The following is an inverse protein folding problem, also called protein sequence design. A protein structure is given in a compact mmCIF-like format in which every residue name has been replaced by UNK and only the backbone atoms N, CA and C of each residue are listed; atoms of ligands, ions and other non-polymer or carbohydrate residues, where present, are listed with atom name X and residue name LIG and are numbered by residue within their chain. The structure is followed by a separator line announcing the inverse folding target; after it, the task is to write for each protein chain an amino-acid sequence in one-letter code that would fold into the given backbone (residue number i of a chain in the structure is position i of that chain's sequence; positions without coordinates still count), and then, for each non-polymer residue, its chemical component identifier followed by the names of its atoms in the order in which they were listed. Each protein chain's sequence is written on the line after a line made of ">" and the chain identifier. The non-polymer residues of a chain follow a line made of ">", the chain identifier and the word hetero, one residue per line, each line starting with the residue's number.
data_IF_635763995486
#
_entry.id   IF_635763995486
#
_cell.length_a   1.000
_cell.length_b   1.000
_cell.length_c   1.000
_cell.angle_alpha   90.00
_cell.angle_beta   90.00
_cell.angle_gamma   90.00
#
_symmetry.space_group_name_H-M   'P 1'
#
loop_
_entity.id
_entity.type
_entity.pdbx_description
1 polymer ?
#
# COMPACT_ATOMS: atom_id res chain seq x y z
N UNK A 1 -12.27 -12.55 20.67
CA UNK A 1 -11.53 -12.16 20.04
C UNK A 1 -12.41 -12.30 18.90
N UNK A 2 -12.43 -13.36 17.96
CA UNK A 2 -13.80 -13.19 17.29
C UNK A 2 -14.97 -12.65 17.02
N UNK A 3 -15.70 -12.79 18.03
CA UNK A 3 -17.28 -11.82 18.33
C UNK A 3 -16.61 -10.46 18.27
N UNK A 4 -15.88 -9.47 18.72
CA UNK A 4 -15.04 -8.06 18.61
C UNK A 4 -14.95 -7.40 16.52
N UNK A 5 -14.14 -8.23 16.35
CA UNK A 5 -13.48 -8.39 14.96
C UNK A 5 -14.93 -8.44 14.05
N UNK A 6 -16.16 -9.03 14.23
CA UNK A 6 -16.99 -8.91 13.93
C UNK A 6 -17.91 -7.96 13.44
N UNK A 7 -18.15 -6.98 15.30
CA UNK A 7 -18.66 -6.17 14.96
C UNK A 7 -17.42 -4.74 14.31
N UNK A 8 -16.17 -4.99 14.54
CA UNK A 8 -15.70 -3.87 13.83
C UNK A 8 -15.96 -4.02 12.16
N UNK A 9 -16.44 -5.22 11.61
CA UNK A 9 -16.42 -5.40 10.32
C UNK A 9 -17.88 -5.17 10.15
N UNK A 10 -18.70 -5.27 10.89
CA UNK A 10 -20.35 -4.95 10.88
C UNK A 10 -20.09 -3.29 10.91
N UNK A 11 -20.02 -2.75 11.57
CA UNK A 11 -19.53 -1.36 11.68
C UNK A 11 -18.87 -0.42 10.54
N UNK A 12 -17.86 -1.12 9.99
CA UNK A 12 -17.46 -0.85 8.79
C UNK A 12 -18.16 -0.70 7.80
N UNK A 13 -18.41 -1.66 7.89
CA UNK A 13 -19.41 -2.31 6.59
C UNK A 13 -21.02 -1.26 6.54
N UNK A 14 -21.38 -0.77 7.77
CA UNK A 14 -22.85 0.41 7.76
C UNK A 14 -22.08 1.19 7.47
N UNK A 15 -21.05 1.78 7.73
CA UNK A 15 -20.49 3.01 7.71
C UNK A 15 -20.20 3.03 5.90
N UNK A 16 -20.21 2.31 5.50
CA UNK A 16 -19.55 1.90 4.11
C UNK A 16 -17.93 2.46 3.61
N UNK A 17 -16.94 1.84 4.56
CA UNK A 17 -16.03 2.15 4.61
C UNK A 17 -15.44 0.83 4.67
N UNK A 18 -14.22 1.14 2.96
CA UNK A 18 -13.14 0.64 2.66
C UNK A 18 -11.80 0.71 3.57
N UNK A 19 -11.23 -0.43 4.00
CA UNK A 19 -9.87 -0.74 4.37
C UNK A 19 -8.70 -0.15 3.49
N UNK A 20 -7.94 0.73 3.38
CA UNK A 20 -7.57 1.54 2.02
C UNK A 20 -5.87 1.09 1.95
N UNK A 21 -5.60 0.46 0.95
CA UNK A 21 -3.87 0.00 0.78
C UNK A 21 -3.37 1.24 -0.52
N UNK A 22 -2.66 1.92 -0.02
CA UNK A 22 -2.29 2.52 -1.43
C UNK A 22 -0.38 2.24 -1.95
N UNK A 23 -0.21 1.73 -2.98
CA UNK A 23 1.12 1.23 -3.07
C UNK A 23 1.56 2.02 -4.84
N UNK A 24 2.68 1.65 -5.36
CA UNK A 24 3.44 2.07 -6.68
C UNK A 24 3.44 0.79 -7.10
N UNK A 25 3.18 1.56 -9.05
CA UNK A 25 3.16 0.50 -9.75
C UNK A 25 4.09 -1.01 -9.70
N UNK A 26 5.17 -0.84 -9.52
CA UNK A 26 6.17 -2.22 -9.10
C UNK A 26 5.67 -3.07 -8.34
N UNK A 27 4.81 -2.49 -6.99
CA UNK A 27 4.44 -3.24 -5.59
C UNK A 27 2.82 -3.95 -6.04
N UNK A 28 1.96 -2.82 -7.25
CA UNK A 28 0.93 -3.46 -7.73
C UNK A 28 1.03 -4.48 -8.96
N UNK A 29 2.04 -4.41 -9.31
CA UNK A 29 2.75 -5.36 -10.67
C UNK A 29 3.27 -7.19 -10.05
N UNK A 30 3.93 -6.42 -8.76
CA UNK A 30 4.66 -7.97 -8.25
C UNK A 30 3.52 -8.65 -7.39
N UNK A 31 2.17 -8.12 -6.88
CA UNK A 31 1.13 -8.44 -6.23
C UNK A 31 0.48 -9.04 -7.22
N UNK A 32 0.41 -8.17 -7.99
CA UNK A 32 -0.45 -9.26 -9.84
C UNK A 32 0.09 -10.70 -10.05
N UNK A 33 1.93 -10.73 -9.91
CA UNK A 33 1.97 -11.64 -10.01
C UNK A 33 2.18 -12.68 -9.20
N UNK A 34 2.04 -12.59 -8.08
CA UNK A 34 1.53 -13.29 -6.58
C UNK A 34 0.51 -13.99 -6.68
N UNK A 35 -0.72 -13.39 -7.05
CA UNK A 35 -2.03 -13.83 -7.24
C UNK A 35 -2.75 -12.66 -6.09
N UNK A 36 -2.12 -12.09 -5.31
CA UNK A 36 -3.12 -11.07 -4.40
C UNK A 36 -2.25 -9.97 -3.70
N UNK A 37 -2.52 -9.57 -2.77
CA UNK A 37 -1.98 -8.45 -2.22
C UNK A 37 -0.74 -8.88 -1.24
N UNK A 38 0.13 -8.82 -1.45
CA UNK A 38 1.34 -9.67 -1.06
C UNK A 38 1.65 -8.24 0.23
N UNK A 39 2.34 -9.00 1.35
CA UNK A 39 3.28 -8.13 2.32
C UNK A 39 4.66 -7.97 1.52
N UNK A 40 5.59 -6.80 2.21
CA UNK A 40 7.00 -6.53 1.92
C UNK A 40 7.93 -8.33 2.01
N UNK A 41 7.25 -8.60 2.73
CA UNK A 41 8.35 -10.21 3.29
C UNK A 41 7.70 -11.04 2.47
N UNK A 42 6.59 -11.32 1.72
CA UNK A 42 6.70 -12.42 0.79
C UNK A 42 7.19 -11.16 -0.71
N UNK A 43 7.06 -10.68 -0.50
CA UNK A 43 7.73 -9.94 -2.11
C UNK A 43 9.65 -10.40 -2.04
N UNK A 44 10.07 -10.34 -1.01
CA UNK A 44 10.97 -10.45 -0.70
C UNK A 44 11.22 -11.36 -0.72
N UNK A 45 10.74 -12.60 -0.43
CA UNK A 45 10.74 -14.10 -0.48
C UNK A 45 10.80 -14.49 -1.33
N UNK A 46 9.65 -13.81 -2.37
CA UNK A 46 9.51 -14.49 -3.81
C UNK A 46 11.06 -14.01 -4.59
N UNK A 47 11.46 -12.91 -4.40
CA UNK A 47 12.54 -12.21 -5.17
C UNK A 47 12.11 -11.85 -6.09
N UNK A 48 11.16 -10.99 -5.88
CA UNK A 48 10.09 -9.55 -6.71
C UNK A 48 10.31 -7.99 -6.03
N UNK A 49 11.05 -7.64 -7.47
CA UNK A 49 11.37 -5.88 -7.28
C UNK A 49 9.57 -5.09 -6.29
N UNK A 50 9.91 -4.21 -5.53
CA UNK A 50 9.08 -3.81 -4.87
C UNK A 50 9.71 -2.34 -4.24
N UNK A 51 8.97 -1.07 -4.08
CA UNK A 51 9.20 0.23 -3.61
C UNK A 51 9.84 -0.04 -1.89
N UNK A 52 11.30 0.78 -2.18
CA UNK A 52 12.47 0.28 -1.21
C UNK A 52 11.83 1.67 -0.37
N UNK A 53 11.28 1.89 0.75
CA UNK A 53 11.09 3.34 1.79
C UNK A 53 12.05 3.15 2.39
N UNK A 54 12.68 4.40 2.70
CA UNK A 54 13.65 4.79 3.68
C UNK A 54 13.66 4.11 5.52
N UNK A 55 12.05 4.03 5.77
CA UNK A 55 10.64 3.50 6.45
C UNK A 55 10.92 1.82 6.75
N UNK A 56 11.07 1.28 5.63
CA UNK A 56 11.17 -0.31 5.69
C UNK A 56 12.19 -1.18 6.53
N UNK A 57 13.58 -0.41 6.95
CA UNK A 57 14.03 -0.91 7.87
C UNK A 57 13.22 -1.00 9.53
N UNK A 58 12.93 0.44 9.38
CA UNK A 58 12.18 0.65 10.85
C UNK A 58 10.96 -0.45 11.07
N UNK A 59 9.99 -0.05 9.96
CA UNK A 59 8.95 -1.81 10.22
C UNK A 59 9.76 -3.02 9.85
N UNK A 60 10.68 -2.96 9.98
CA UNK A 60 11.14 -4.80 9.98
C UNK A 60 11.87 -4.76 11.07
N UNK A 61 12.16 -3.64 11.91
CA UNK A 61 12.70 -4.31 13.48
C UNK A 61 11.61 -4.04 13.97
N UNK A 62 10.44 -2.87 14.34
CA UNK A 62 9.35 -3.51 14.69
C UNK A 62 8.67 -4.55 14.70
N UNK A 63 8.92 -5.37 14.01
CA UNK A 63 8.33 -6.40 13.80
C UNK A 63 6.99 -7.00 13.04
N UNK A 64 6.67 -5.63 11.61
CA UNK A 64 5.92 -5.50 11.11
C UNK A 64 5.67 -5.97 9.22
N UNK A 65 7.14 -6.61 9.42
CA UNK A 65 7.14 -6.61 7.56
C UNK A 65 6.91 -7.85 7.36
N UNK A 66 6.21 -8.51 7.79
CA UNK A 66 4.97 -9.87 7.52
C UNK A 66 3.69 -9.25 7.62
N UNK A 67 3.22 -7.86 8.08
CA UNK A 67 1.88 -7.50 8.53
C UNK A 67 1.73 -6.58 7.37
N UNK A 68 -0.27 -6.84 6.95
CA UNK A 68 -0.60 -5.95 6.20
C UNK A 68 -0.86 -4.56 7.17
N UNK A 69 -0.85 -3.34 6.28
CA UNK A 69 -0.80 -2.37 7.45
C UNK A 69 -2.26 -1.56 5.96
N UNK A 70 -3.19 -1.29 6.39
CA UNK A 70 -4.38 -0.53 6.12
C UNK A 70 -4.59 0.71 6.73
N UNK A 71 -5.26 1.45 6.11
CA UNK A 71 -5.52 3.24 6.25
C UNK A 71 -7.47 3.08 6.66
N UNK A 72 -7.82 4.02 7.55
CA UNK A 72 -9.57 3.87 7.22
C UNK A 72 -10.05 5.33 6.36
N UNK A 73 -8.73 5.58 5.35
CA UNK A 73 -9.28 6.79 4.30
C UNK A 73 -7.95 6.61 3.44
N UNK A 74 -8.41 7.62 2.18
CA UNK A 74 -7.42 7.88 1.44
C UNK A 74 -6.94 9.20 1.77
N UNK A 75 -5.49 8.48 2.06
CA UNK A 75 -4.86 10.00 2.08
C UNK A 75 -4.39 10.63 0.99
N UNK A 76 -4.73 10.43 -0.11
CA UNK A 76 -4.25 11.41 -1.71
C UNK A 76 -6.08 12.01 -1.93
N UNK A 77 -6.99 11.59 -1.23
CA UNK A 77 -8.13 12.56 -1.29
C UNK A 77 -7.83 13.67 -0.82
N UNK A 78 -7.15 14.52 0.06
CA UNK A 78 -7.09 15.76 0.50
C UNK A 78 -6.28 16.52 -0.93
N UNK A 79 -5.35 16.05 -1.23
CA UNK A 79 -4.73 16.29 -2.34
C UNK A 79 -6.02 16.33 -4.10
N UNK A 80 -6.62 15.19 -4.09
CA UNK A 80 -7.70 15.27 -5.40
C UNK A 80 -9.02 15.96 -5.13
N UNK A 81 -9.44 15.99 -3.86
CA UNK A 81 -10.41 17.36 -3.91
C UNK A 81 -10.35 18.32 -3.56
N UNK A 82 -8.97 19.04 -3.34
CA UNK A 82 -8.71 20.39 -2.73
C UNK A 82 -7.27 21.01 -2.92
N UNK A 83 -6.50 20.39 -3.63
CA UNK A 83 -4.77 20.63 -3.40
C UNK A 83 -4.34 21.03 -2.40
N UNK A 84 -4.64 20.65 -0.92
CA UNK A 84 -4.10 20.90 0.33
C UNK A 84 -2.92 20.25 0.88
N UNK A 85 -2.63 19.56 0.58
CA UNK A 85 -1.31 18.60 0.38
C UNK A 85 -0.46 17.85 -0.69
N UNK A 86 0.38 17.21 -0.09
CA UNK A 86 0.89 16.31 -1.28
C UNK A 86 0.10 14.63 -2.11
N UNK A 87 -0.26 14.26 -3.45
CA UNK A 87 -0.55 12.87 -3.36
C UNK A 87 0.07 12.03 -2.35
N UNK A 88 -0.29 11.15 -2.39
CA UNK A 88 -0.39 9.82 -1.70
C UNK A 88 0.98 9.65 -1.91
N UNK A 89 1.81 9.73 -0.81
CA UNK A 89 3.48 9.29 -0.68
C UNK A 89 3.58 7.75 -0.79
N UNK A 90 2.39 7.05 -0.76
CA UNK A 90 2.75 5.47 -0.92
C UNK A 90 2.71 4.75 -2.13
N UNK A 91 1.96 5.83 -3.18
CA UNK A 91 2.10 5.88 -4.65
C UNK A 91 1.01 5.89 -5.61
N UNK A 92 0.42 5.55 -7.05
CA UNK A 92 -0.67 6.48 -7.41
C UNK A 92 -1.97 5.42 -7.29
N UNK A 93 -1.50 4.44 -6.63
CA UNK A 93 -2.86 2.98 -7.22
C UNK A 93 -3.36 3.32 -5.94
N UNK A 94 -4.41 3.22 -5.70
CA UNK A 94 -5.14 2.99 -4.44
C UNK A 94 -5.95 1.97 -4.47
N UNK A 95 -6.03 0.86 -3.29
CA UNK A 95 -6.42 -0.61 -3.75
C UNK A 95 -7.78 -0.67 -2.14
N UNK A 96 -8.93 -0.69 -2.62
CA UNK A 96 -9.97 -0.54 -1.65
C UNK A 96 -10.47 -1.77 -1.31
N UNK A 97 -9.99 -2.49 -0.25
CA UNK A 97 -10.16 -3.47 0.33
C UNK A 97 -11.36 -3.26 1.38
N UNK A 98 -12.42 -4.47 1.16
CA UNK A 98 -13.46 -5.07 2.42
C UNK A 98 -13.05 -5.23 3.40
N UNK A 99 -14.11 -4.63 4.57
CA UNK A 99 -13.82 -4.89 5.67
C UNK A 99 -13.86 -6.38 6.56
N UNK A 100 -14.62 -7.19 5.51
CA UNK A 100 -14.66 -8.77 5.36
C UNK A 100 -13.57 -9.14 5.68
N UNK A 101 -12.34 -8.90 5.11
CA UNK A 101 -11.15 -9.77 4.98
C UNK A 101 -10.25 -9.78 6.77
N UNK A 102 -11.11 -8.94 7.61
CA UNK A 102 -10.45 -8.63 8.77
C UNK A 102 -11.12 -10.20 9.67
N UNK A 103 -11.55 -10.81 9.20
CA UNK A 103 -12.52 -12.09 9.84
C UNK A 103 -11.70 -13.00 9.65
N UNK A 104 -10.38 -12.63 8.69
CA UNK A 104 -10.36 -13.74 8.33
C UNK A 104 -7.86 -13.80 8.78
N UNK A 105 -8.05 -12.48 9.40
CA UNK A 105 -6.98 -12.05 9.84
C UNK A 105 -6.78 -13.09 11.24
N UNK A 106 -5.75 -13.43 11.99
CA UNK A 106 -5.20 -14.17 12.91
C UNK A 106 -4.80 -12.74 14.28
N UNK A 107 -4.82 -11.71 13.94
CA UNK A 107 -4.29 -10.48 14.80
C UNK A 107 -4.75 -9.51 13.91
N UNK A 108 -5.58 -9.09 14.61
CA UNK A 108 -5.95 -7.23 14.33
C UNK A 108 -5.92 -6.27 15.38
N UNK A 109 -4.52 -5.58 15.03
CA UNK A 109 -4.74 -4.49 16.10
C UNK A 109 -4.92 -2.89 15.19
N UNK A 110 -5.11 -1.81 16.24
CA UNK A 110 -5.16 -0.33 15.38
C UNK A 110 -3.36 0.34 16.05
N UNK A 111 -3.20 1.42 15.42
CA UNK A 111 -2.20 2.36 15.91
C UNK A 111 -2.65 4.33 15.53
N UNK A 112 -2.96 4.70 16.55
CA UNK A 112 -2.36 5.92 16.28
C UNK A 112 -0.94 6.65 16.15
N UNK A 113 -0.19 5.86 15.78
CA UNK A 113 1.10 5.89 15.40
C UNK A 113 1.87 4.77 14.24
N UNK A 114 2.24 5.70 12.99
CA UNK A 114 2.90 4.36 12.29
C UNK A 114 3.50 3.37 12.91
N UNK A 115 3.19 1.94 12.40
CA UNK A 115 4.53 1.13 12.77
C UNK A 115 5.90 1.47 11.80
N UNK A 116 5.98 2.40 10.68
CA UNK A 116 7.09 3.21 9.79
C UNK A 116 7.84 4.35 10.87
N UNK A 117 7.24 4.50 12.04
CA UNK A 117 8.03 5.69 12.97
C UNK A 117 8.88 5.26 13.78
N UNK A 118 9.85 5.82 13.65
CA UNK A 118 11.14 5.30 14.71
C UNK A 118 10.80 5.46 16.07
N UNK A 119 9.35 6.57 16.69
CA UNK A 119 8.36 6.21 17.81
C UNK A 119 7.77 5.67 18.26
N UNK A 120 7.63 4.83 17.51
CA UNK A 120 6.57 3.66 17.57
C UNK A 120 7.13 2.57 18.46
N UNK A 121 6.08 2.33 19.56
CA UNK A 121 6.54 0.92 20.47
C UNK A 121 5.30 -0.23 19.94
N UNK A 122 5.33 -1.71 20.32
CA UNK A 122 4.52 -1.95 19.76
C UNK A 122 3.73 -2.37 21.40
N UNK A 123 4.51 -2.00 22.63
CA UNK A 123 3.69 -2.28 23.91
C UNK A 123 2.43 -1.47 24.37
N UNK A 124 3.14 -0.07 23.93
CA UNK A 124 2.91 1.17 24.64
C UNK A 124 1.35 1.26 23.14
N UNK A 125 1.42 1.12 21.94
CA UNK A 125 1.04 1.72 20.74
C UNK A 125 0.05 1.02 19.91
N UNK A 126 0.33 -0.68 20.15
CA UNK A 126 -1.06 -1.44 19.63
C UNK A 126 -2.15 -1.36 20.66
N UNK A 127 -3.15 -1.25 19.89
CA UNK A 127 -4.52 -1.68 20.60
C UNK A 127 -5.43 -2.50 20.22
N UNK A 128 -5.62 -3.40 20.86
CA UNK A 128 -6.65 -4.46 20.36
C UNK A 128 -8.50 -3.34 20.14
N UNK A 129 -8.88 -2.89 19.24
CA UNK A 129 -9.98 -2.00 19.00
C UNK A 129 -10.71 -2.42 19.24
N UNK A 130 -11.60 -1.90 20.66
CA UNK A 130 -13.00 -2.12 20.66
C UNK A 130 -13.91 -1.51 19.15
N UNK A 131 -15.28 -1.74 19.10
CA UNK A 131 -16.27 -1.01 17.92
C UNK A 131 -16.33 0.37 18.42
N UNK A 132 -16.29 0.51 20.05
CA UNK A 132 -16.16 2.02 20.30
C UNK A 132 -15.54 2.95 20.19
N UNK A 133 -14.11 2.30 20.12
CA UNK A 133 -13.29 3.38 20.17
C UNK A 133 -13.08 3.15 18.88
N UNK A 134 -13.63 2.53 17.83
CA UNK A 134 -13.83 3.07 16.13
C UNK A 134 -14.72 3.89 15.67
N UNK A 135 -15.90 3.18 16.44
CA UNK A 135 -16.87 4.27 16.40
C UNK A 135 -16.34 6.01 17.10
N UNK A 136 -15.54 6.29 17.47
CA UNK A 136 -14.92 7.86 17.89
C UNK A 136 -14.15 8.33 17.03
N UNK A 137 -13.58 7.80 16.28
CA UNK A 137 -12.92 7.98 15.13
C UNK A 137 -13.80 8.98 14.33
N UNK A 138 -14.61 8.71 13.80
CA UNK A 138 -15.69 9.37 13.17
C UNK A 138 -16.80 10.57 13.40
N UNK A 139 -16.66 11.48 12.59
CA UNK A 139 -17.89 12.71 12.92
C UNK A 139 -18.97 12.32 13.54
N UNK A 140 -19.87 12.02 12.55
CA UNK A 140 -21.33 11.05 12.67
C UNK A 140 -21.30 9.58 12.71
N UNK A 141 -22.38 9.99 13.61
CA UNK A 141 -23.26 7.86 14.10
C UNK A 141 -23.07 7.48 12.62
N UNK A 142 -23.13 6.15 12.45
CA UNK A 142 -22.86 4.75 11.54
C UNK A 142 -24.36 4.95 10.75
N UNK A 143 -25.04 5.24 11.31
CA UNK A 143 -26.78 5.38 10.82
C UNK A 143 -27.27 6.66 9.90
N UNK A 144 -25.63 7.22 9.86
CA UNK A 144 -25.86 9.26 9.09
C UNK A 144 -26.19 9.02 7.64
N UNK A 145 -26.37 9.50 6.97
CA UNK A 145 -26.34 9.54 5.90
C UNK A 145 -25.08 9.56 5.07
N UNK A 146 -24.79 8.37 3.87
CA UNK A 146 -23.64 9.31 3.34
C UNK A 146 -23.37 10.29 2.57
N UNK A 147 -22.34 11.31 2.17
CA UNK A 147 -21.20 11.00 2.66
C UNK A 147 -20.58 10.92 4.59
N UNK A 148 -21.68 11.69 4.98
CA UNK A 148 -21.77 12.10 6.62
C UNK A 148 -21.05 10.79 7.48
N UNK A 149 -21.62 9.73 7.32
CA UNK A 149 -21.27 8.82 7.97
C UNK A 149 -19.52 8.44 7.89
N UNK A 150 -19.29 8.41 6.71
CA UNK A 150 -17.32 8.45 6.68
C UNK A 150 -16.52 9.21 6.97
N UNK A 151 -17.07 10.36 7.60
CA UNK A 151 -16.16 12.14 7.82
C UNK A 151 -15.13 11.48 9.33
N UNK A 152 -14.15 11.44 9.23
CA UNK A 152 -13.17 11.07 10.43
C UNK A 152 -12.64 12.66 10.78
N UNK A 153 -13.09 12.78 12.04
CA UNK A 153 -12.77 13.86 13.00
C UNK A 153 -10.95 15.07 12.60
N UNK A 154 -11.38 16.01 12.73
CA UNK A 154 -10.28 16.91 12.00
C UNK A 154 -9.09 16.72 12.54
N UNK A 155 -9.79 16.47 14.32
CA UNK A 155 -8.67 16.17 14.99
C UNK A 155 -7.40 15.49 15.05
N UNK A 156 -7.72 14.10 13.84
CA UNK A 156 -6.97 13.27 14.05
C UNK A 156 -6.13 13.26 11.84
N UNK A 157 -7.02 14.37 11.44
CA UNK A 157 -5.98 15.26 10.25
C UNK A 157 -5.46 15.96 10.55
N UNK A 158 -4.86 17.14 11.85
CA UNK A 158 -4.26 18.22 11.81
C UNK A 158 -3.53 18.01 12.69
N UNK A 159 -3.63 16.78 13.91
CA UNK A 159 -2.61 16.80 14.73
C UNK A 159 -1.39 15.62 14.01
N UNK A 160 -2.10 14.94 13.73
CA UNK A 160 -1.30 14.14 12.42
C UNK A 160 0.56 14.56 11.98
N UNK A 161 1.00 15.32 12.49
CA UNK A 161 2.49 14.78 12.05
C UNK A 161 3.15 13.70 11.52
N UNK A 162 2.50 12.83 12.20
CA UNK A 162 2.77 12.01 12.06
C UNK A 162 1.10 10.28 11.77
N UNK A 163 0.58 10.42 10.56
CA UNK A 163 -0.31 9.50 9.99
C UNK A 163 -1.42 8.90 10.87
N UNK A 164 -2.59 8.92 9.91
CA UNK A 164 -4.03 8.53 10.69
C UNK A 164 -3.60 7.11 11.13
N UNK A 165 -4.86 6.39 11.86
CA UNK A 165 -5.10 5.35 12.45
C UNK A 165 -4.63 4.29 11.19
N UNK A 166 -3.76 3.37 11.96
CA UNK A 166 -3.30 2.22 10.88
C UNK A 166 -3.60 0.99 11.50
N UNK A 167 -4.81 0.40 10.47
CA UNK A 167 -5.26 -1.16 10.75
C UNK A 167 -3.90 -1.81 10.50
N UNK A 168 -3.27 -2.76 11.55
CA UNK A 168 -2.22 -3.99 11.42
C UNK A 168 -2.85 -4.89 11.22
N UNK A 169 -2.81 -5.93 10.49
CA UNK A 169 -3.24 -7.50 10.69
C UNK A 169 -2.47 -8.62 9.81
N UNK A 170 -2.00 -9.55 10.78
CA UNK A 170 -1.71 -10.85 10.47
C UNK A 170 -2.96 -11.94 10.28
N UNK A 171 -2.16 -12.48 9.07
CA UNK A 171 -2.62 -13.62 8.50
C UNK A 171 -2.32 -14.66 8.13
N UNK A 172 -2.84 -16.28 7.95
CA UNK A 172 -2.29 -17.24 8.09
C UNK A 172 -1.22 -17.05 6.45
N UNK A 173 -1.89 -17.11 5.50
CA UNK A 173 -1.22 -16.02 4.12
C UNK A 173 -0.95 -14.97 4.12
N UNK A 174 0.60 -15.02 3.67
CA UNK A 174 0.75 -13.48 3.47
C UNK A 174 0.19 -12.72 2.38
N UNK A 175 -0.53 -13.15 1.49
CA UNK A 175 -1.66 -12.55 0.43
C UNK A 175 -3.17 -12.41 0.59
N UNK A 176 -3.52 -11.07 0.54
CA UNK A 176 -5.09 -11.04 0.72
C UNK A 176 -5.07 -11.31 -0.79
N UNK A 177 -6.19 -12.15 -1.11
CA UNK A 177 -7.15 -12.70 -2.24
C UNK A 177 -7.39 -10.98 -2.45
N UNK A 178 -7.29 -11.06 -3.78
CA UNK A 178 -7.84 -9.95 -4.92
C UNK A 178 -9.98 -10.17 -4.81
N UNK A 179 -10.05 -10.83 -4.61
CA UNK A 179 -11.86 -11.43 -4.23
C UNK A 179 -12.04 -10.31 -3.05
N UNK A 180 -11.51 -10.02 -2.24
CA UNK A 180 -11.79 -9.07 -1.04
C UNK A 180 -11.49 -7.71 -1.74
N UNK A 181 -11.00 -7.10 -2.97
CA UNK A 181 -10.85 -5.96 -3.51
C UNK A 181 -12.24 -5.61 -4.20
N UNK A 182 -12.84 -4.46 -3.90
CA UNK A 182 -13.91 -3.56 -4.24
C UNK A 182 -13.71 -2.73 -5.49
N UNK A 183 -12.59 -2.24 -5.00
CA UNK A 183 -12.40 -1.37 -6.38
C UNK A 183 -10.69 -0.61 -6.38
N UNK A 184 -10.12 -0.77 -7.21
CA UNK A 184 -8.74 0.03 -7.72
C UNK A 184 -8.73 1.33 -8.33
N UNK A 185 -8.51 2.56 -7.75
CA UNK A 185 -8.26 3.85 -8.25
C UNK A 185 -7.09 3.76 -8.05
N UNK A 186 -6.71 4.92 -9.77
CA UNK A 186 -5.10 5.42 -10.05
C UNK A 186 -5.35 6.62 -10.23
N UNK A 187 -4.00 7.26 -10.07
CA UNK A 187 -4.18 8.91 -10.28
C UNK A 187 -3.92 9.26 -11.59
N UNK A 188 -4.25 10.34 -11.98
CA UNK A 188 -4.33 10.93 -13.37
C UNK A 188 -2.95 11.15 -14.68
N UNK A 189 -2.07 10.42 -14.50
CA UNK A 189 -0.55 10.74 -14.96
C UNK A 189 -0.86 10.02 -16.70
N UNK A 190 -0.69 10.86 -17.42
CA UNK A 190 -0.44 10.83 -18.53
C UNK A 190 1.45 10.26 -18.83
N UNK A 191 1.73 9.12 -19.77
CA UNK A 191 2.74 8.29 -19.93
C UNK A 191 2.88 8.62 -21.36
N UNK A 192 4.08 8.48 -22.54
CA UNK A 192 3.69 8.03 -24.15
C UNK A 192 2.61 8.08 -24.42
N UNK A 193 1.73 9.41 -24.39
CA UNK A 193 0.48 9.71 -24.56
C UNK A 193 -0.53 8.49 -24.32
N UNK A 194 -0.63 8.25 -23.30
CA UNK A 194 -1.47 7.09 -22.65
C UNK A 194 -1.70 7.37 -21.00
N UNK A 195 -2.58 6.87 -20.54
CA UNK A 195 -3.28 7.32 -19.51
C UNK A 195 -2.89 6.29 -18.58
N UNK A 196 -2.19 6.51 -17.27
CA UNK A 196 -1.52 5.25 -16.01
C UNK A 196 -2.62 4.66 -15.88
N UNK A 197 -4.15 4.40 -15.97
CA UNK A 197 -5.22 3.81 -15.79
C UNK A 197 -5.48 2.55 -17.23
N UNK A 198 -4.89 3.23 -17.96
CA UNK A 198 -4.85 2.19 -19.28
C UNK A 198 -3.55 1.21 -18.89
N UNK A 199 -2.14 1.47 -18.76
CA UNK A 199 -1.43 0.25 -18.42
C UNK A 199 -1.55 -0.44 -17.58
N UNK A 200 -2.56 -0.03 -15.92
CA UNK A 200 -3.03 -1.32 -14.89
C UNK A 200 -3.96 -1.65 -15.07
N UNK A 201 -5.03 -1.37 -16.41
CA UNK A 201 -6.37 -1.61 -16.52
C UNK A 201 -5.80 -3.18 -17.07
N UNK A 202 -4.71 -2.86 -18.40
CA UNK A 202 -4.01 -3.98 -19.21
C UNK A 202 -3.46 -4.86 -18.54
N UNK A 203 -2.62 -4.41 -17.43
CA UNK A 203 -1.75 -5.67 -16.24
C UNK A 203 -2.30 -6.62 -15.63
N UNK A 204 -3.73 -5.83 -15.07
CA UNK A 204 -4.99 -6.32 -14.24
C UNK A 204 -5.16 -7.29 -15.33
N UNK A 205 -6.04 -7.03 -16.48
CA UNK A 205 -6.62 -8.16 -17.34
C UNK A 205 -5.27 -9.17 -17.90
N UNK A 206 -4.09 -9.11 -17.75
CA UNK A 206 -3.58 -10.16 -18.69
C UNK A 206 -2.99 -11.04 -17.13
N UNK A 207 -3.24 -10.77 -15.73
CA UNK A 207 -2.73 -11.40 -14.70
C UNK A 207 -3.99 -12.05 -14.16
N UNK A 208 -5.21 -12.23 -15.38
CA UNK A 208 -6.19 -12.73 -15.21
C UNK A 208 -7.32 -12.20 -14.12
N UNK A 209 -7.28 -11.12 -13.58
CA UNK A 209 -8.23 -10.42 -12.77
C UNK A 209 -9.14 -9.59 -13.60
N UNK A 210 -10.58 -9.47 -12.54
CA UNK A 210 -11.73 -8.84 -12.58
C UNK A 210 -12.16 -7.41 -12.24
N UNK A 211 -11.37 -7.28 -10.99
CA UNK A 211 -11.69 -6.04 -10.06
C UNK A 211 -12.56 -4.67 -10.52
N UNK A 212 -13.37 -3.90 -10.29
CA UNK A 212 -13.14 -2.73 -11.00
C UNK A 212 -11.88 -1.83 -11.14
N UNK A 213 -11.72 -1.13 -11.70
CA UNK A 213 -10.63 -0.17 -11.84
C UNK A 213 -11.58 1.18 -12.68
N UNK A 214 -10.87 2.33 -12.08
CA UNK A 214 -11.14 3.52 -12.24
C UNK A 214 -9.86 4.69 -12.09
N UNK A 215 -10.41 5.96 -12.89
CA UNK A 215 -9.30 6.95 -12.29
C UNK A 215 -9.79 7.53 -10.83
N UNK A 216 -8.91 7.76 -10.44
CA UNK A 216 -9.49 8.45 -8.91
C UNK A 216 -10.07 9.53 -8.67
N UNK A 217 -11.62 9.70 -8.13
CA UNK A 217 -12.06 10.75 -8.41
C UNK A 217 -11.29 12.08 -7.75
N UNK A 218 -11.34 13.08 -9.05
CA UNK A 218 -10.96 14.50 -8.66
C UNK A 218 -11.32 15.86 -9.28
N UNK A 219 -12.29 16.70 -8.64
CA UNK A 219 -13.15 17.82 -8.58
C UNK A 219 -12.01 18.78 -8.96
N UNK A 220 -10.90 18.44 -8.46
CA UNK A 220 -9.94 19.92 -8.55
C UNK A 220 -9.19 20.03 -9.70
N UNK A 221 -9.54 20.81 -10.60
CA UNK A 221 -8.74 21.12 -11.81
C UNK A 221 -7.40 21.54 -11.52
N UNK A 222 -6.94 22.06 -10.46
CA UNK A 222 -5.77 22.85 -10.07
C UNK A 222 -4.94 21.15 -9.55
N UNK A 223 -5.36 20.16 -9.17
CA UNK A 223 -4.93 19.00 -8.76
C UNK A 223 -4.57 17.89 -9.46
N UNK A 224 -5.71 18.34 -10.84
CA UNK A 224 -5.42 17.95 -11.90
C UNK A 224 -4.25 18.36 -12.65
N UNK A 225 -4.05 19.57 -13.05
CA UNK A 225 -3.10 20.66 -13.33
C UNK A 225 -1.49 19.88 -12.64
N UNK A 226 -1.30 20.14 -11.40
CA UNK A 226 -0.27 20.04 -10.80
C UNK A 226 0.13 18.65 -11.02
N UNK A 227 -0.82 17.37 -10.73
CA UNK A 227 -0.12 16.25 -11.13
C UNK A 227 0.11 15.96 -12.30
N UNK A 228 -0.80 16.36 -13.34
CA UNK A 228 -0.32 15.97 -14.79
C UNK A 228 0.98 16.99 -14.91
N UNK A 229 1.42 18.06 -14.28
CA UNK A 229 2.62 18.94 -14.62
C UNK A 229 4.14 18.33 -13.83
N UNK A 230 3.75 17.51 -12.48
CA UNK A 230 4.46 16.76 -12.16
C UNK A 230 5.12 15.50 -12.40
N UNK A 231 3.95 14.92 -13.09
CA UNK A 231 4.27 13.75 -14.07
C UNK A 231 5.30 14.16 -15.35
N UNK A 232 4.72 14.83 -16.15
CA UNK A 232 6.10 15.58 -17.31
C UNK A 232 7.06 15.92 -16.88
N UNK A 233 7.12 16.78 -15.74
CA UNK A 233 8.82 17.07 -14.97
C UNK A 233 9.23 15.85 -14.96
N UNK A 234 8.70 14.37 -13.85
CA UNK A 234 9.31 13.55 -13.45
C UNK A 234 9.57 12.74 -15.10
N UNK A 235 9.05 12.59 -15.65
CA UNK A 235 9.49 11.70 -17.11
C UNK A 235 11.32 12.68 -17.63
N UNK A 236 11.35 13.65 -17.43
CA UNK A 236 12.06 14.54 -17.83
C UNK A 236 14.08 13.88 -16.82
N UNK A 237 13.50 14.26 -16.30
CA UNK A 237 14.20 14.19 -14.73
C UNK A 237 13.64 14.40 -13.59
N UNK A 238 14.98 14.01 -12.48
CA UNK A 238 14.28 14.29 -11.01
C UNK A 238 13.82 15.66 -10.70
N UNK A 239 12.73 15.59 -9.54
CA UNK A 239 11.91 16.77 -9.35
C UNK A 239 12.44 16.93 -8.05
N UNK A 240 12.54 18.27 -7.62
CA UNK A 240 12.87 18.84 -6.22
C UNK A 240 11.94 19.62 -5.97
N UNK A 241 11.67 20.02 -4.61
CA UNK A 241 11.34 21.13 -4.39
C UNK A 241 11.24 22.45 -4.66
N UNK A 242 12.47 22.60 -4.64
CA UNK A 242 13.06 23.78 -5.40
C UNK A 242 12.56 24.41 -6.72
N UNK A 243 12.46 22.88 -7.33
CA UNK A 243 12.09 23.06 -9.00
C UNK A 243 10.79 23.56 -8.98
N UNK A 244 9.94 22.71 -7.91
CA UNK A 244 7.88 23.90 -7.80
C UNK A 244 8.44 24.96 -7.37
N UNK A 245 9.33 25.50 -6.59
CA UNK A 245 9.21 26.64 -6.11
C UNK A 245 9.48 27.98 -7.30
N UNK A 246 10.01 27.31 -8.24
CA UNK A 246 11.05 28.36 -8.91
C UNK A 246 9.97 27.66 -10.24
N UNK A 247 9.59 27.24 -10.05
CA UNK A 247 8.17 27.01 -11.82
C UNK A 247 7.47 28.08 -12.57
N UNK A 248 7.86 28.38 -13.79
CA UNK A 248 7.26 29.67 -13.85
C UNK A 248 5.61 29.08 -14.06
N UNK A 249 5.17 28.38 -13.93
CA UNK A 249 3.77 27.89 -13.51
C UNK A 249 3.21 27.96 -12.27
N UNK A 250 2.15 29.06 -12.73
CA UNK A 250 1.90 29.61 -11.37
C UNK A 250 0.87 28.98 -10.29
N UNK A 251 0.05 28.06 -10.53
CA UNK A 251 -0.50 26.82 -9.70
C UNK A 251 0.73 26.04 -8.96
N UNK A 252 1.26 25.78 -10.02
CA UNK A 252 2.64 24.74 -9.24
C UNK A 252 3.14 25.56 -7.87
N UNK A 253 3.89 26.97 -8.45
CA UNK A 253 4.44 27.78 -7.47
C UNK A 253 3.45 28.16 -6.42
N UNK A 254 2.39 28.29 -6.41
CA UNK A 254 1.56 28.58 -5.76
C UNK A 254 1.30 27.78 -4.45
N UNK A 255 1.44 26.19 -4.78
CA UNK A 255 0.55 24.76 -4.10
C UNK A 255 2.14 24.69 -3.27
N UNK A 256 3.58 25.08 -4.03
CA UNK A 256 4.59 24.57 -3.51
C UNK A 256 4.52 25.72 -2.22
N UNK A 257 4.70 26.92 -2.29
CA UNK A 257 4.07 27.81 -1.23
C UNK A 257 3.51 27.51 0.30
N UNK A 258 2.12 26.95 -0.45
CA UNK A 258 1.14 26.59 0.54
C UNK A 258 1.98 25.37 1.49
N UNK A 259 2.36 23.81 0.58
CA UNK A 259 3.54 23.04 1.13
C UNK A 259 4.40 23.39 1.86
N UNK A 260 5.08 24.43 1.63
CA UNK A 260 6.50 24.95 2.24
C UNK A 260 5.69 25.29 3.84
N UNK A 261 4.33 26.45 3.85
CA UNK A 261 3.79 27.00 5.30
C UNK A 261 3.58 25.73 6.02
N UNK A 262 3.17 24.20 5.33
CA UNK A 262 2.71 23.22 6.24
C UNK A 262 4.20 22.40 6.93
N UNK A 263 5.28 22.56 6.20
CA UNK A 263 6.91 21.86 6.64
C UNK A 263 6.41 20.55 5.63
N UNK A 264 5.84 20.40 4.22
CA UNK A 264 5.44 19.22 3.59
C UNK A 264 6.51 19.16 2.39
N UNK A 265 7.40 19.66 2.45
CA UNK A 265 8.32 19.73 1.74
C UNK A 265 9.49 18.29 1.50
N UNK A 266 9.69 17.53 2.80
CA UNK A 266 10.15 16.17 3.07
C UNK A 266 9.19 15.07 2.17
N UNK A 267 7.75 15.46 2.69
CA UNK A 267 6.45 14.43 2.07
C UNK A 267 6.88 14.51 0.64
N UNK A 268 7.47 15.49 0.26
CA UNK A 268 7.06 15.92 -1.19
C UNK A 268 8.36 15.64 -2.08
N UNK A 269 9.50 15.24 -1.58
CA UNK A 269 10.66 15.13 -1.98
C UNK A 269 10.29 12.75 -2.08
N UNK A 270 9.69 12.74 -0.83
CA UNK A 270 9.70 10.94 -0.88
C UNK A 270 8.34 10.94 -2.10
N UNK A 271 7.89 11.31 -1.86
CA UNK A 271 6.64 11.15 -3.02
C UNK A 271 7.24 11.82 -4.89
N UNK A 272 7.88 12.34 -4.82
CA UNK A 272 8.50 12.65 -6.38
C UNK A 272 9.35 11.27 -6.94
N UNK A 273 10.07 11.26 -5.74
CA UNK A 273 11.58 10.12 -5.97
C UNK A 273 10.76 8.86 -6.18
N UNK A 274 9.82 8.22 -5.50
CA UNK A 274 9.16 6.72 -5.78
C UNK A 274 8.28 6.78 -6.80
N UNK A 275 7.25 8.12 -7.34
CA UNK A 275 6.62 7.84 -7.95
C UNK A 275 6.92 7.95 -9.75
N UNK A 276 8.28 8.53 -9.76
CA UNK A 276 9.58 8.27 -10.59
C UNK A 276 10.10 6.98 -11.05
N UNK A 277 11.08 6.69 -9.74
CA UNK A 277 11.30 5.61 -9.83
C UNK A 277 10.79 4.42 -9.64
N UNK A 278 9.22 4.18 -9.39
CA UNK A 278 8.56 2.99 -8.83
C UNK A 278 7.51 3.19 -9.27
N UNK A 279 6.95 4.33 -10.39
CA UNK A 279 5.84 4.30 -11.34
C UNK A 279 6.35 4.65 -12.37
N UNK A 280 6.49 5.79 -13.07
CA UNK A 280 7.00 6.46 -14.17
C UNK A 280 7.63 5.87 -15.24
N UNK A 281 9.42 5.62 -14.18
CA UNK A 281 10.24 5.21 -15.30
C UNK A 281 9.85 4.23 -15.62
N UNK A 282 9.36 2.84 -15.38
CA UNK A 282 9.11 1.47 -15.35
C UNK A 282 8.43 1.63 -16.43
N UNK A 283 7.09 2.44 -16.17
CA UNK A 283 6.62 2.29 -17.75
C UNK A 283 7.11 2.61 -18.77
N UNK A 284 7.70 4.35 -18.50
CA UNK A 284 8.21 4.66 -19.85
C UNK A 284 9.28 4.00 -20.71
N UNK A 285 10.44 3.25 -19.81
CA UNK A 285 11.65 2.20 -20.11
C UNK A 285 10.87 1.38 -20.42
N UNK A 286 9.49 0.92 -20.74
CA UNK A 286 8.95 -0.67 -20.81
C UNK A 286 9.49 -1.58 -20.12
N UNK A 287 10.24 -1.24 -18.75
CA UNK A 287 10.82 -2.59 -17.79
C UNK A 287 9.81 -3.29 -17.10
N UNK A 288 8.50 -2.15 -17.19
CA UNK A 288 7.11 -2.78 -16.90
C UNK A 288 6.06 -2.66 -17.88
N UNK A 289 5.84 -4.16 -18.63
CA UNK A 289 4.79 -3.98 -19.45
C UNK A 289 3.80 -5.23 -18.94
N UNK A 290 2.31 -5.37 -19.95
CA UNK A 290 1.57 -5.95 -19.58
C UNK A 290 2.19 -7.53 -20.16
N UNK A 291 2.91 -7.79 -21.68
CA UNK A 291 3.34 -8.90 -21.66
C UNK A 291 4.69 -9.62 -20.73
N UNK A 292 5.36 -8.73 -19.71
CA UNK A 292 5.55 -9.14 -18.90
C UNK A 292 5.44 -9.75 -17.92
N UNK A 293 3.93 -9.40 -17.32
CA UNK A 293 3.35 -10.18 -16.45
C UNK A 293 3.04 -11.52 -16.32
N UNK A 294 2.48 -12.15 -18.08
CA UNK A 294 2.49 -13.59 -18.32
C UNK A 294 3.30 -14.20 -17.82
N UNK A 295 4.63 -13.67 -18.44
CA UNK A 295 5.90 -14.64 -17.86
C UNK A 295 6.38 -14.66 -16.53
N UNK A 296 5.89 -13.78 -15.87
CA UNK A 296 6.23 -13.83 -13.91
C UNK A 296 5.49 -14.17 -13.48
N UNK A 297 3.69 -14.68 -13.82
CA UNK A 297 2.87 -15.35 -13.35
C UNK A 297 3.22 -16.97 -13.67
N UNK A 298 3.72 -16.72 -14.64
CA UNK A 298 3.76 -18.15 -15.18
C UNK A 298 5.17 -18.84 -14.15
N UNK A 299 5.71 -17.96 -14.55
CA UNK A 299 7.31 -18.14 -12.80
C UNK A 299 6.66 -18.74 -11.78
N UNK A 300 6.32 -17.85 -11.47
CA UNK A 300 5.64 -17.86 -9.56
C UNK A 300 4.38 -19.25 -10.05
N UNK A 301 3.58 -19.19 -10.45
CA UNK A 301 2.87 -20.46 -10.98
C UNK A 301 4.01 -21.72 -10.45
N UNK A 302 4.82 -21.59 -11.71
CA UNK A 302 5.74 -23.28 -11.64
C UNK A 302 6.78 -22.87 -10.68
N UNK A 303 7.39 -22.18 -9.79
CA UNK A 303 7.65 -22.31 -8.14
C UNK A 303 7.15 -22.77 -7.30
N UNK A 304 5.26 -22.38 -7.09
CA UNK A 304 4.20 -22.82 -6.36
C UNK A 304 4.41 -24.26 -6.83
N UNK A 305 3.88 -24.58 -7.45
CA UNK A 305 3.90 -25.97 -8.18
C UNK A 305 5.28 -26.84 -7.71
N UNK A 306 5.92 -26.67 -7.83
CA UNK A 306 7.20 -27.50 -7.56
C UNK A 306 7.55 -27.43 -6.11
N UNK A 307 7.07 -26.39 -5.17
CA UNK A 307 7.02 -26.55 -4.08
C UNK A 307 6.11 -27.45 -3.06
N UNK A 308 4.77 -27.66 -4.21
CA UNK A 308 3.90 -28.76 -3.76
C UNK A 308 3.70 -29.89 -4.56
N UNK A 309 4.42 -30.22 -5.34
CA UNK A 309 5.20 -31.71 -5.53
C UNK A 309 6.26 -31.97 -5.36
N UNK A 310 7.32 -31.34 -4.30
CA UNK A 310 8.38 -31.70 -3.64
C UNK A 310 8.14 -32.74 -2.60
N UNK A 311 8.52 -33.97 -2.37
CA UNK A 311 8.28 -34.70 -1.36
C UNK A 311 9.25 -34.55 -0.41
N UNK A 312 8.65 -35.00 0.85
CA UNK A 312 9.40 -34.40 2.25
C UNK A 312 10.89 -35.24 2.27
N UNK A 313 10.94 -36.25 1.51
CA UNK A 313 12.46 -35.88 1.31
C UNK A 313 13.44 -35.00 0.93
N UNK A 314 13.11 -34.75 -0.38
CA UNK A 314 13.62 -34.10 -1.31
C UNK A 314 13.73 -32.21 -0.19
N UNK A 315 12.57 -32.01 0.05
CA UNK A 315 12.43 -30.52 0.93
C UNK A 315 13.50 -30.90 2.21
N UNK A 316 13.44 -31.99 3.19
CA UNK A 316 14.84 -32.06 3.77
C UNK A 316 16.13 -31.96 3.51
N UNK A 317 16.05 -32.63 2.07
CA UNK A 317 17.64 -32.77 1.33
C UNK A 317 17.97 -31.10 1.18
N UNK A 318 17.13 -30.49 0.26
CA UNK A 318 17.21 -28.97 0.61
C UNK A 318 17.60 -28.24 1.26
N UNK A 319 16.92 -28.59 2.55
CA UNK A 319 17.23 -27.46 3.96
C UNK A 319 18.50 -28.54 4.79
N UNK A 320 18.72 -30.11 4.48
CA UNK A 320 19.70 -29.70 4.69
C UNK A 320 21.22 -29.22 4.10
N UNK A 321 20.93 -28.88 2.81
CA UNK A 321 22.06 -28.73 1.64
C UNK A 321 22.25 -26.94 1.98
N UNK A 322 20.83 -26.58 2.23
CA UNK A 322 20.81 -24.72 2.45
C UNK A 322 21.76 -24.75 4.14
N UNK A 323 21.24 -25.62 4.90
CA UNK A 323 21.78 -25.42 6.47
C UNK A 323 23.22 -25.60 6.49
N UNK A 324 24.30 -26.40 5.75
CA UNK A 324 25.11 -26.37 5.68
C UNK A 324 26.14 -24.95 4.67
N UNK A 325 25.30 -24.34 4.02
CA UNK A 325 25.61 -23.08 3.44
C UNK A 325 25.18 -22.09 4.53
N UNK A 326 23.93 -22.14 4.99
CA UNK A 326 23.67 -20.97 6.28
C UNK A 326 23.49 -21.30 7.60
N UNK A 327 24.26 -21.41 8.21
CA UNK A 327 24.50 -21.31 10.45
C UNK A 327 23.27 -21.06 11.06
N UNK A 328 22.50 -20.38 10.50
CA UNK A 328 21.04 -19.83 11.10
C UNK A 328 19.99 -20.96 10.55
N UNK A 329 20.41 -21.22 9.33
CA UNK A 329 18.87 -21.95 9.16
C UNK A 329 18.94 -23.79 9.46
N UNK A 330 20.36 -24.27 9.85
CA UNK A 330 21.09 -25.28 10.56
C UNK A 330 20.46 -25.25 11.76
N UNK A 331 20.47 -23.87 13.19
CA UNK A 331 19.97 -24.09 13.83
C UNK A 331 18.27 -23.79 14.53
N UNK A 332 17.62 -23.36 13.51
CA UNK A 332 15.85 -23.64 12.99
C UNK A 332 15.50 -25.02 13.10
N UNK A 333 16.06 -25.95 12.13
CA UNK A 333 16.27 -27.05 12.06
C UNK A 333 16.34 -27.97 13.26
N UNK A 334 16.87 -28.17 13.81
CA UNK A 334 17.72 -28.73 15.32
C UNK A 334 16.44 -27.96 16.05
N UNK A 335 15.80 -26.84 16.05
CA UNK A 335 14.50 -26.92 16.77
C UNK A 335 13.84 -27.01 16.84
N UNK A 336 13.42 -27.35 15.29
CA UNK A 336 12.04 -28.17 14.94
C UNK A 336 12.19 -29.16 15.24
N UNK A 337 12.95 -30.09 14.66
CA UNK A 337 13.67 -31.42 15.33
C UNK A 337 13.85 -31.93 16.90
N UNK A 338 13.86 -31.01 17.84
CA UNK A 338 13.67 -31.33 19.35
C UNK A 338 12.27 -30.68 19.30
N UNK A 339 10.89 -30.63 19.09
CA UNK A 339 10.03 -30.30 19.01
C UNK A 339 9.02 -30.95 18.97
N UNK A 340 9.24 -31.87 17.99
CA UNK A 340 8.80 -33.72 17.68
C UNK A 340 9.47 -34.62 19.03
#
# INVERSE_FOLDING_TARGET
>A
MSNDIKKIVDLLNQRDISLYISCQLIDFYASLSMGGIATQAALENAGLKFAEYKTNSIKKNNGFWDAHVFHLMDYGALFYRKALNTPNIFGPILIYVKPDILLDANLVNISNVSVRSEHFNSDSHLQSISTDELNKLYLHPADSSFPEKTILKESLIENSSDMLPEVICHFDTPLIPFSYVSLVSVDHYIINNRQFQSYVDEMKLRAGFTFPLMRRYCPSSTAIHISSEIGKMLLKAPVTFTDILNSDDEQLRAWAIDLKSKNLSQTFEIYTQHLQKDTLLPIYEGEISADKIDKLSEIVRQKNQAFENMDEKDALLILQELANKDPKIANRIQSMQKSK
#
